data_IF_985666820205
#
_entry.id   IF_985666820205
#
_cell.length_a   1.000
_cell.length_b   1.000
_cell.length_c   1.000
_cell.angle_alpha   90.00
_cell.angle_beta   90.00
_cell.angle_gamma   90.00
#
_symmetry.space_group_name_H-M   'P 1'
#
loop_
_entity.id
_entity.type
_entity.pdbx_description
1 polymer ?
#
# COMPACT_ATOMS: atom_id res chain seq x y z
N UNK A 1 -14.37 -7.66 -1.48
CA UNK A 1 -13.82 -7.55 -0.16
C UNK A 1 -13.51 -6.04 -0.31
N UNK A 2 -12.72 -5.31 0.36
CA UNK A 2 -12.36 -4.02 0.19
C UNK A 2 -10.97 -4.23 -0.78
N UNK A 3 -10.10 -5.17 -0.98
CA UNK A 3 -8.95 -5.71 -2.36
C UNK A 3 -9.97 -5.03 -3.43
N UNK A 4 -10.64 -6.01 -3.38
CA UNK A 4 -11.67 -5.71 -4.73
C UNK A 4 -12.48 -4.73 -4.96
N UNK A 5 -12.70 -3.70 -4.38
CA UNK A 5 -13.23 -2.68 -4.24
C UNK A 5 -11.81 -1.44 -4.53
N UNK A 6 -10.41 -1.54 -3.99
CA UNK A 6 -9.77 -0.78 -4.32
C UNK A 6 -8.90 -1.31 -5.84
N UNK A 7 -8.93 -2.34 -6.08
CA UNK A 7 -8.94 -2.57 -7.85
C UNK A 7 -9.54 -2.50 -8.77
N UNK A 8 -11.01 -2.26 -8.75
CA UNK A 8 -11.61 -1.86 -9.10
C UNK A 8 -11.74 0.03 -9.70
N UNK A 9 -11.60 0.54 -8.36
CA UNK A 9 -11.85 2.04 -8.65
C UNK A 9 -10.31 2.16 -9.18
N UNK A 10 -9.21 1.57 -8.82
CA UNK A 10 -7.60 2.05 -9.46
C UNK A 10 -7.39 1.90 -10.95
N UNK A 11 -8.38 0.64 -11.24
CA UNK A 11 -8.31 -0.04 -12.44
C UNK A 11 -9.30 0.98 -13.36
N UNK A 12 -10.78 1.79 -13.21
CA UNK A 12 -11.64 2.85 -13.54
C UNK A 12 -11.05 4.01 -13.70
N UNK A 13 -9.57 4.33 -12.97
CA UNK A 13 -8.85 5.50 -12.98
C UNK A 13 -7.31 5.05 -14.04
N UNK A 14 -7.60 4.18 -14.74
CA UNK A 14 -6.71 3.30 -16.04
C UNK A 14 -5.36 3.65 -15.57
N UNK A 15 -4.64 3.06 -13.87
CA UNK A 15 -4.03 2.25 -13.62
C UNK A 15 -4.00 0.90 -13.73
N UNK A 16 -2.66 -0.19 -13.94
CA UNK A 16 -2.73 -1.05 -13.73
C UNK A 16 -2.24 -1.75 -12.53
N UNK A 17 -3.33 -2.80 -12.30
CA UNK A 17 -2.98 -2.92 -10.53
C UNK A 17 -3.64 -4.71 -10.70
N UNK A 18 -2.06 -4.94 -10.29
CA UNK A 18 -2.13 -6.42 -9.75
C UNK A 18 -2.05 -6.56 -8.19
N UNK A 19 -2.56 -7.58 -7.83
CA UNK A 19 -3.25 -8.21 -6.58
C UNK A 19 -3.03 -9.03 -5.50
N UNK A 20 -2.13 -8.73 -4.66
CA UNK A 20 -1.49 -9.81 -3.89
C UNK A 20 -2.55 -10.35 -2.76
N UNK A 21 -2.66 -11.64 -2.54
CA UNK A 21 -3.77 -12.00 -1.23
C UNK A 21 -3.24 -12.21 -0.01
N UNK A 22 -1.52 -11.89 0.26
CA UNK A 22 -0.87 -11.76 1.49
C UNK A 22 0.39 -11.37 1.36
N UNK A 23 1.25 -10.67 2.51
CA UNK A 23 2.38 -10.53 2.61
C UNK A 23 3.53 -11.44 1.33
N UNK A 24 3.44 -12.82 1.42
CA UNK A 24 4.15 -13.28 1.16
C UNK A 24 4.18 -12.95 -0.14
N UNK A 25 2.74 -13.17 -1.19
CA UNK A 25 3.17 -13.47 -2.19
C UNK A 25 3.39 -11.83 -2.93
N UNK A 26 2.95 -10.27 -2.31
CA UNK A 26 3.37 -9.49 -2.65
C UNK A 26 5.12 -9.43 -2.25
N UNK A 27 5.76 -9.67 -1.15
CA UNK A 27 7.27 -9.47 -1.34
C UNK A 27 7.98 -10.84 -2.51
N UNK A 28 7.44 -11.60 -2.89
CA UNK A 28 7.26 -12.45 -4.30
C UNK A 28 7.71 -11.30 -5.17
N UNK A 29 6.61 -11.20 -5.90
CA UNK A 29 6.58 -9.88 -6.43
C UNK A 29 6.76 -8.70 -6.81
N UNK A 30 7.15 -8.07 -5.28
CA UNK A 30 8.16 -6.89 -5.52
C UNK A 30 9.08 -7.28 -5.52
N UNK A 31 9.87 -8.46 -5.89
CA UNK A 31 11.05 -8.65 -6.50
C UNK A 31 11.38 -9.00 -7.85
N UNK A 32 10.09 -9.16 -8.59
CA UNK A 32 10.23 -9.48 -9.81
C UNK A 32 9.84 -8.57 -10.50
N UNK A 33 8.89 -7.48 -9.95
CA UNK A 33 7.99 -7.00 -11.34
C UNK A 33 8.16 -5.54 -10.47
N UNK A 34 8.82 -4.33 -11.60
CA UNK A 34 8.66 -3.11 -11.24
C UNK A 34 7.29 -2.27 -10.90
N UNK A 35 6.84 -1.97 -9.59
CA UNK A 35 5.90 -0.99 -9.32
C UNK A 35 6.02 0.28 -9.11
N UNK A 36 5.18 1.28 -9.58
CA UNK A 36 5.35 2.64 -9.02
C UNK A 36 4.22 2.89 -8.02
N UNK A 37 3.40 1.80 -7.52
CA UNK A 37 2.83 2.69 -6.08
C UNK A 37 2.79 1.23 -5.36
N UNK A 38 2.98 1.00 -4.23
CA UNK A 38 2.24 0.21 -3.31
C UNK A 38 1.21 0.68 -2.35
N UNK A 39 -0.05 -0.16 -2.24
CA UNK A 39 -0.71 -0.06 -1.58
C UNK A 39 -0.79 -1.35 -0.42
N UNK A 40 -0.64 -1.27 0.85
CA UNK A 40 -1.02 -2.34 1.83
C UNK A 40 -1.78 -2.02 3.09
N UNK A 41 -2.90 -3.65 3.49
CA UNK A 41 -2.90 -3.63 5.07
C UNK A 41 -1.90 -3.33 5.91
N UNK A 42 -1.85 -2.71 7.27
CA UNK A 42 -0.95 -3.16 7.99
C UNK A 42 -0.98 -4.93 8.79
N UNK A 43 -2.19 -5.06 9.23
CA UNK A 43 -3.04 -6.30 9.70
C UNK A 43 -3.10 -7.33 8.97
N UNK A 44 -1.89 -8.65 8.57
CA UNK A 44 -2.51 -9.55 7.49
C UNK A 44 -1.75 -10.92 8.65
N UNK A 45 -2.42 -11.63 8.14
CA UNK A 45 -1.74 -12.97 8.59
C UNK A 45 -0.40 -13.58 7.89
N UNK A 46 0.18 -13.93 8.78
CA UNK A 46 1.66 -14.64 8.91
C UNK A 46 2.72 -13.12 8.07
N UNK A 47 2.69 -12.97 6.79
CA UNK A 47 3.23 -11.80 6.78
C UNK A 47 2.85 -10.32 7.16
N UNK A 48 3.17 -9.68 7.75
CA UNK A 48 2.25 -8.16 8.15
C UNK A 48 2.86 -6.72 6.86
N UNK A 49 2.13 -5.87 7.19
CA UNK A 49 2.05 -4.66 6.23
C UNK A 49 3.27 -4.17 6.49
N UNK A 50 4.55 -4.13 7.22
CA UNK A 50 5.23 -3.57 7.69
C UNK A 50 6.90 -4.15 7.47
N UNK A 51 6.55 -5.56 7.52
CA UNK A 51 7.61 -6.81 6.45
C UNK A 51 7.08 -6.00 5.24
N UNK A 52 6.59 -5.82 4.51
CA UNK A 52 6.34 -5.67 3.37
C UNK A 52 6.80 -4.26 2.79
N UNK A 53 6.45 -3.30 3.82
CA UNK A 53 7.04 -1.83 3.53
C UNK A 53 8.38 -1.92 3.56
N UNK A 54 9.08 -2.47 4.82
CA UNK A 54 10.85 -2.77 5.22
C UNK A 54 11.28 -3.20 3.65
N UNK A 55 11.06 -4.54 3.20
CA UNK A 55 11.03 -4.60 1.89
C UNK A 55 11.53 -4.03 0.93
N UNK A 56 10.10 -3.44 0.22
CA UNK A 56 10.34 -2.27 -0.29
C UNK A 56 11.01 -1.36 -0.64
N UNK A 57 11.23 -0.54 0.41
CA UNK A 57 11.86 -0.13 0.81
C UNK A 57 13.36 -0.56 0.24
N UNK A 58 14.12 -1.90 1.02
CA UNK A 58 15.31 -2.21 0.32
C UNK A 58 15.47 -2.17 -0.89
N UNK A 59 14.37 -2.76 -1.66
CA UNK A 59 14.44 -2.67 -3.23
C UNK A 59 14.39 -1.79 -4.29
N UNK A 60 13.47 -1.16 -3.70
CA UNK A 60 13.03 0.68 -4.56
C UNK A 60 12.94 1.29 -3.13
N UNK A 61 13.95 2.67 -2.87
CA UNK A 61 14.12 3.26 -1.92
C UNK A 61 13.06 4.08 -2.11
N UNK A 62 12.91 4.71 -3.07
CA UNK A 62 12.17 5.85 -3.77
C UNK A 62 10.45 5.29 -3.74
N UNK A 63 10.08 4.14 -3.92
CA UNK A 63 8.61 3.48 -4.28
C UNK A 63 7.93 4.13 -3.57
N UNK A 64 6.66 4.94 -4.14
CA UNK A 64 5.67 5.83 -3.19
C UNK A 64 4.93 4.47 -2.47
N UNK A 65 4.61 4.30 -1.15
CA UNK A 65 3.84 3.36 -0.67
C UNK A 65 2.73 4.01 0.30
N UNK A 66 1.18 3.64 -0.10
CA UNK A 66 -0.07 3.46 1.00
C UNK A 66 -0.18 3.01 1.81
N UNK A 67 -0.17 3.15 3.00
CA UNK A 67 -0.83 1.73 4.00
C UNK A 67 -2.25 2.22 4.18
N UNK A 68 -3.19 1.84 4.15
CA UNK A 68 -4.89 1.10 3.94
C UNK A 68 -5.08 0.50 5.41
N UNK A 69 -5.17 1.01 6.75
CA UNK A 69 -5.56 -0.35 7.93
C UNK A 69 -6.98 0.11 8.80
N UNK A 70 -7.50 -1.15 8.72
CA UNK A 70 -8.50 -1.17 10.01
C UNK A 70 -7.70 -0.83 11.70
N UNK A 71 -6.72 -1.06 11.51
CA UNK A 71 -5.94 -1.30 12.92
C UNK A 71 -4.48 -0.64 13.15
N UNK A 72 -4.83 0.96 13.22
CA UNK A 72 -4.00 2.07 13.74
C UNK A 72 -3.60 1.70 14.98
N UNK A 73 -2.50 1.89 15.89
CA UNK A 73 -1.74 2.27 16.58
C UNK A 73 -0.88 3.40 16.33
N UNK A 74 -0.31 4.44 17.60
CA UNK A 74 0.59 5.16 17.91
C UNK A 74 1.78 4.99 17.36
N UNK A 75 2.05 3.62 18.01
CA UNK A 75 3.51 2.96 17.51
C UNK A 75 3.40 2.73 15.66
N UNK A 76 2.48 2.19 15.62
CA UNK A 76 2.36 1.82 13.77
C UNK A 76 2.36 3.41 12.97
N UNK A 77 1.25 3.94 13.34
CA UNK A 77 1.52 5.37 12.79
C UNK A 77 3.34 5.95 12.76
N UNK A 78 3.84 6.03 14.46
CA UNK A 78 5.23 6.71 14.53
C UNK A 78 5.92 5.57 13.22
N UNK A 79 6.04 4.55 13.29
CA UNK A 79 6.57 3.45 12.16
C UNK A 79 6.27 4.14 11.08
N UNK A 80 5.39 4.35 10.67
CA UNK A 80 4.84 4.48 9.12
C UNK A 80 5.33 5.81 8.72
N UNK A 81 5.82 6.71 9.19
CA UNK A 81 6.06 8.06 9.02
C UNK A 81 7.71 8.05 9.17
N UNK A 82 8.39 7.04 9.98
CA UNK A 82 9.79 6.83 9.87
C UNK A 82 10.09 6.31 8.67
N UNK A 83 9.15 5.45 7.95
CA UNK A 83 9.74 4.58 6.92
C UNK A 83 9.29 5.53 5.77
N UNK A 84 8.70 6.69 5.95
CA UNK A 84 8.55 7.58 4.64
C UNK A 84 7.40 7.14 4.25
N UNK A 85 6.75 6.66 4.64
CA UNK A 85 5.32 6.25 3.96
C UNK A 85 4.45 7.56 2.70
N UNK A 86 4.21 7.30 1.49
CA UNK A 86 2.98 8.18 1.13
C UNK A 86 1.86 9.17 1.72
N UNK A 87 1.52 7.56 2.40
CA UNK A 87 -0.32 8.21 2.45
C UNK A 87 -0.21 6.88 3.43
N UNK A 88 -1.00 7.68 4.83
CA UNK A 88 -1.92 6.35 5.92
C UNK A 88 -3.34 6.72 5.26
N UNK A 89 -3.97 5.30 5.60
CA UNK A 89 -5.77 5.72 5.40
C UNK A 89 -5.74 5.04 6.48
N UNK A 90 -6.88 4.94 7.61
CA UNK A 90 -7.84 4.48 7.69
C UNK A 90 -8.89 3.97 7.70
N UNK A 91 -9.75 2.64 7.88
CA UNK A 91 -10.94 1.87 7.44
C UNK A 91 -11.77 2.86 9.11
N UNK A 92 -12.87 2.99 8.20
CA UNK A 92 -13.62 3.03 6.50
C UNK A 92 -12.82 4.30 5.84
N UNK A 93 -12.39 4.31 4.77
CA UNK A 93 -12.35 5.52 4.06
C UNK A 93 -13.42 5.50 2.92
N UNK A 94 -12.89 6.87 2.71
CA UNK A 94 -13.81 6.89 1.35
C UNK A 94 -13.12 7.05 -0.25
N UNK A 95 -13.79 6.19 -1.16
CA UNK A 95 -13.00 6.00 -2.27
C UNK A 95 -12.20 7.08 -3.15
N UNK A 96 -12.59 8.44 -3.19
CA UNK A 96 -11.96 9.44 -3.85
C UNK A 96 -10.41 10.06 -2.62
N UNK A 97 -10.71 9.49 -1.56
CA UNK A 97 -9.46 9.68 -0.83
C UNK A 97 -8.26 8.89 -1.19
N UNK A 98 -8.57 7.84 -1.57
CA UNK A 98 -7.39 6.78 -2.28
C UNK A 98 -6.82 7.31 -3.72
N UNK A 99 -7.63 7.74 -4.14
CA UNK A 99 -7.45 7.97 -6.20
C UNK A 99 -6.76 9.27 -5.44
N UNK A 100 -7.02 10.45 -4.42
CA UNK A 100 -6.30 12.07 -4.59
C UNK A 100 -4.56 11.29 -3.87
N UNK A 101 -4.66 10.49 -2.95
CA UNK A 101 -3.68 9.75 -2.55
C UNK A 101 -2.13 9.49 -3.23
N UNK A 102 -3.06 8.33 -4.17
CA UNK A 102 -2.25 7.33 -5.31
C UNK A 102 -1.77 8.80 -6.34
N UNK A 103 -2.42 9.54 -6.97
CA UNK A 103 -2.40 10.31 -7.68
C UNK A 103 -0.98 11.26 -7.11
N UNK A 104 -1.21 11.92 -6.19
CA UNK A 104 -0.06 12.55 -5.20
C UNK A 104 1.33 11.39 -4.88
N UNK A 105 0.75 10.87 -4.70
CA UNK A 105 2.01 9.39 -4.40
C UNK A 105 2.81 9.65 -5.85
N UNK A 106 2.49 9.54 -6.89
CA UNK A 106 2.96 8.76 -8.18
C UNK A 106 3.46 10.89 -8.78
N UNK A 107 3.02 11.66 -8.05
CA UNK A 107 3.28 13.25 -9.37
C UNK A 107 2.36 13.83 -9.68
N UNK A 108 1.37 13.40 -9.97
CA UNK A 108 -0.09 13.34 -10.94
C UNK A 108 -0.63 14.74 -10.39
#
# INVERSE_FOLDING_TARGET
SIRDLLSKTLALAEYDVDLAPDGRTALERLRIIPYDLLITDLKMPGVDGMAVIREARRLKADLPVIIITGYSTEASAIEAVNLGVSGYLTKPFRVPKVLATAAKALGE
#
